data_IF_880478739248
#
_entry.id   IF_880478739248
#
_cell.length_a   1.000
_cell.length_b   1.000
_cell.length_c   1.000
_cell.angle_alpha   90.00
_cell.angle_beta   90.00
_cell.angle_gamma   90.00
#
_symmetry.space_group_name_H-M   'P 1'
#
loop_
_entity.id
_entity.type
_entity.pdbx_description
1 polymer ?
#
# COMPACT_ATOMS: atom_id res chain seq x y z
N UNK A 1 4.77 -23.84 -2.36
CA UNK A 1 3.66 -23.51 -1.71
C UNK A 1 3.13 -21.78 -1.69
N UNK A 2 2.29 -21.56 -2.85
CA UNK A 2 1.39 -19.94 -3.22
C UNK A 2 1.21 -19.19 -1.29
N UNK A 3 0.49 -20.21 -0.94
CA UNK A 3 -0.01 -19.33 0.20
C UNK A 3 0.75 -18.78 1.09
N UNK A 4 2.62 -18.88 1.44
CA UNK A 4 3.52 -18.56 2.41
C UNK A 4 3.59 -17.22 1.83
N UNK A 5 3.45 -16.85 0.04
CA UNK A 5 3.58 -15.50 -0.23
C UNK A 5 2.60 -14.68 0.32
N UNK A 6 1.43 -15.16 0.49
CA UNK A 6 -0.24 -13.96 0.28
C UNK A 6 0.18 -13.22 1.47
N UNK A 7 0.01 -11.89 1.66
CA UNK A 7 -0.41 -11.17 2.73
C UNK A 7 -1.45 -11.44 3.62
N UNK A 8 -1.01 -11.64 4.56
CA UNK A 8 -2.21 -12.44 5.32
C UNK A 8 -2.82 -11.35 6.25
N UNK A 9 -4.12 -11.98 6.78
CA UNK A 9 -4.76 -11.41 7.73
C UNK A 9 -4.06 -10.48 8.65
N UNK A 10 -3.04 -10.68 9.27
CA UNK A 10 -2.63 -9.77 10.04
C UNK A 10 -1.87 -8.82 10.19
N UNK A 11 -1.64 -8.77 8.80
CA UNK A 11 -1.53 -7.16 8.17
C UNK A 11 -2.10 -6.69 7.45
N UNK A 12 -3.73 -7.27 7.61
CA UNK A 12 -4.63 -6.05 6.99
C UNK A 12 -5.07 -5.00 8.30
N UNK A 13 -5.31 -4.02 7.90
CA UNK A 13 -5.78 -2.60 8.57
C UNK A 13 -6.63 -2.72 8.95
N UNK A 14 -8.11 -3.33 8.89
CA UNK A 14 -9.26 -3.70 9.54
C UNK A 14 -10.44 -3.19 8.63
N UNK A 15 -10.82 -2.09 9.86
CA UNK A 15 -12.19 -1.94 9.67
C UNK A 15 -12.12 -0.34 9.34
N UNK A 16 -12.91 0.26 8.43
CA UNK A 16 -13.29 1.57 7.89
C UNK A 16 -12.81 2.66 9.72
N UNK A 17 -12.92 2.21 10.87
CA UNK A 17 -12.48 3.07 11.80
C UNK A 17 -10.91 2.99 11.61
N UNK A 18 -10.65 2.35 11.46
CA UNK A 18 -8.77 2.40 11.08
C UNK A 18 -8.46 3.06 9.87
N UNK A 19 -9.54 2.94 9.06
CA UNK A 19 -8.74 3.82 7.75
C UNK A 19 -9.25 5.63 7.96
N UNK A 20 -9.99 5.93 9.15
CA UNK A 20 -10.69 6.96 9.18
C UNK A 20 -9.49 7.23 9.94
N UNK A 21 -8.38 7.05 11.09
CA UNK A 21 -8.09 7.34 12.16
C UNK A 21 -6.55 7.38 11.22
N UNK A 22 -6.18 6.66 10.37
CA UNK A 22 -4.93 6.75 9.67
C UNK A 22 -5.05 7.91 8.54
N UNK A 23 -6.54 7.93 7.67
CA UNK A 23 -6.75 9.32 6.81
C UNK A 23 -5.95 10.57 7.90
N UNK A 24 -6.99 10.63 8.78
CA UNK A 24 -6.66 11.59 9.93
C UNK A 24 -5.31 12.06 10.50
N UNK A 25 -4.69 11.10 10.71
CA UNK A 25 -3.41 11.28 11.15
C UNK A 25 -1.79 10.87 10.75
N UNK A 26 -2.23 9.95 9.38
CA UNK A 26 -1.07 10.21 8.66
C UNK A 26 -0.68 10.97 7.64
N UNK A 27 0.19 10.54 7.08
CA UNK A 27 1.22 11.98 6.51
C UNK A 27 0.80 11.06 4.96
N UNK A 28 0.27 11.94 4.02
CA UNK A 28 -0.02 11.86 2.38
C UNK A 28 0.96 12.21 1.61
N UNK A 29 1.49 11.18 0.83
CA UNK A 29 2.32 10.96 -0.31
C UNK A 29 1.62 10.99 -1.73
N UNK A 30 1.28 12.00 -2.34
CA UNK A 30 0.48 11.86 -3.56
C UNK A 30 1.11 11.21 -4.73
N UNK A 31 0.55 10.56 -5.38
CA UNK A 31 1.29 9.92 -7.03
C UNK A 31 0.46 10.16 -7.74
N UNK A 32 0.67 10.06 -8.97
CA UNK A 32 -0.05 10.06 -10.41
C UNK A 32 -1.60 9.02 -10.10
N UNK A 33 -1.12 7.67 -9.96
CA UNK A 33 -2.02 6.40 -10.38
C UNK A 33 -2.66 6.20 -8.91
N UNK A 34 -1.52 6.73 -7.49
CA UNK A 34 -2.17 6.05 -5.96
C UNK A 34 -1.54 7.38 -4.97
N UNK A 35 -2.19 7.15 -4.30
CA UNK A 35 -1.79 7.75 -3.05
C UNK A 35 -1.44 7.23 -2.03
N UNK A 36 -0.39 7.34 -1.80
CA UNK A 36 0.15 6.72 0.19
C UNK A 36 -0.07 7.33 1.15
N UNK A 37 -0.92 6.89 2.45
CA UNK A 37 -0.75 7.71 3.78
C UNK A 37 -0.04 6.68 3.97
N UNK A 38 0.68 7.39 5.44
CA UNK A 38 1.35 6.90 6.41
C UNK A 38 1.05 7.03 7.93
N UNK A 39 1.14 5.73 8.84
CA UNK A 39 1.11 6.51 9.85
C UNK A 39 1.79 5.72 10.60
N UNK A 40 2.61 6.29 11.45
CA UNK A 40 3.79 5.84 12.20
C UNK A 40 3.22 4.85 13.50
N UNK A 41 3.52 3.36 13.88
CA UNK A 41 3.20 2.60 14.51
C UNK A 41 3.65 1.32 14.54
N UNK A 42 3.64 0.43 16.23
CA UNK A 42 4.30 -0.46 16.61
C UNK A 42 4.35 -1.80 15.34
N UNK A 43 3.19 -1.99 14.72
CA UNK A 43 3.04 -3.41 14.09
C UNK A 43 2.59 -2.59 12.47
N UNK A 44 2.85 -3.87 11.38
CA UNK A 44 2.91 -3.33 10.45
C UNK A 44 1.44 -3.28 9.63
N UNK A 45 0.40 -2.71 9.31
CA UNK A 45 -0.86 -2.88 9.06
C UNK A 45 -1.02 -2.32 7.44
N UNK A 46 -1.77 -2.68 6.48
CA UNK A 46 -2.11 -1.85 5.43
C UNK A 46 -3.66 -2.23 4.96
N UNK A 47 -4.30 -0.93 3.93
CA UNK A 47 -5.11 -0.94 3.59
C UNK A 47 -4.86 -0.65 2.27
N UNK A 48 -6.13 -1.45 1.35
CA UNK A 48 -6.43 -0.60 0.30
C UNK A 48 -6.94 -0.49 -0.41
N UNK A 49 -7.51 0.95 -0.90
CA UNK A 49 -8.67 1.79 -1.12
C UNK A 49 -9.17 2.07 -2.84
N UNK A 50 -10.39 1.98 -2.98
CA UNK A 50 -10.38 2.38 -4.63
C UNK A 50 -11.93 2.57 -4.31
N UNK A 51 -11.96 4.27 -4.76
CA UNK A 51 -13.34 4.44 -4.69
C UNK A 51 -14.46 3.98 -6.08
N UNK A 52 -15.91 4.42 -5.92
CA UNK A 52 -16.41 4.16 -6.68
C UNK A 52 -16.29 4.43 -7.92
N UNK A 53 -15.81 5.92 -8.11
CA UNK A 53 -15.54 6.90 -9.11
C UNK A 53 -14.39 6.01 -9.54
N UNK A 54 -13.96 5.42 -9.35
CA UNK A 54 -12.43 5.09 -10.09
C UNK A 54 -13.30 3.84 -11.47
N UNK A 55 -14.40 2.83 -10.95
CA UNK A 55 -14.63 1.93 -11.58
C UNK A 55 -15.43 1.45 -10.96
N UNK A 56 -15.86 0.33 -11.82
CA UNK A 56 -17.09 -0.50 -11.11
C UNK A 56 -16.54 -1.58 -10.23
N UNK A 57 -16.98 -2.58 -10.04
CA UNK A 57 -16.95 -3.84 -8.76
C UNK A 57 -15.21 -4.47 -9.47
N UNK A 58 -15.91 -4.68 -10.49
CA UNK A 58 -14.62 -6.10 -11.17
C UNK A 58 -13.59 -4.94 -11.48
N UNK A 59 -13.25 -3.93 -11.46
CA UNK A 59 -12.23 -2.77 -11.70
C UNK A 59 -11.61 -2.76 -10.57
N UNK A 60 -12.54 -1.99 -9.93
CA UNK A 60 -12.22 -1.79 -8.05
C UNK A 60 -11.23 -3.22 -7.67
N UNK A 61 -11.80 -4.58 -7.63
CA UNK A 61 -11.39 -5.36 -7.38
C UNK A 61 -9.67 -5.53 -7.79
N UNK A 62 -9.53 -5.30 -9.40
CA UNK A 62 -8.39 -5.87 -10.01
C UNK A 62 -7.67 -5.05 -9.16
N UNK A 63 -6.99 -3.84 -9.23
CA UNK A 63 -6.64 -2.67 -8.77
C UNK A 63 -6.56 -3.05 -7.27
N UNK A 64 -7.58 -3.56 -6.22
CA UNK A 64 -7.30 -3.40 -4.97
C UNK A 64 -5.95 -5.00 -5.00
N UNK A 65 -6.54 -5.81 -5.47
CA UNK A 65 -5.32 -7.02 -5.51
C UNK A 65 -4.24 -6.93 -6.21
N UNK A 66 -3.99 -5.82 -7.32
CA UNK A 66 -2.48 -5.54 -8.02
C UNK A 66 -1.97 -5.29 -6.76
N UNK A 67 -2.88 -4.10 -6.28
CA UNK A 67 -1.67 -3.07 -4.75
C UNK A 67 -1.20 -4.17 -4.01
N UNK A 68 -2.38 -5.19 -3.08
CA UNK A 68 -1.76 -6.17 -2.17
C UNK A 68 -0.66 -6.96 -2.65
N UNK A 69 -0.79 -7.51 -4.20
CA UNK A 69 0.26 -8.03 -5.17
C UNK A 69 1.67 -7.19 -4.90
N UNK A 70 1.61 -6.00 -5.03
CA UNK A 70 2.56 -5.44 -4.96
C UNK A 70 3.37 -5.01 -3.86
N UNK A 71 2.27 -4.85 -2.89
CA UNK A 71 2.90 -4.70 -1.38
C UNK A 71 3.32 -5.39 -0.72
N UNK A 72 2.98 -6.57 -1.33
CA UNK A 72 3.56 -8.20 -0.40
C UNK A 72 4.81 -8.55 -0.83
N UNK A 73 5.20 -7.95 -1.70
CA UNK A 73 6.30 -7.83 -2.58
C UNK A 73 7.69 -6.96 -1.96
N UNK A 74 6.70 -6.29 -1.46
CA UNK A 74 7.65 -5.14 -1.05
C UNK A 74 7.64 -5.23 1.11
N UNK A 75 6.87 -5.92 1.26
CA UNK A 75 6.50 -5.77 2.64
C UNK A 75 7.91 -5.91 3.78
N UNK A 76 8.64 -7.24 3.36
CA UNK A 76 9.60 -7.49 4.54
C UNK A 76 10.56 -6.42 4.20
N UNK A 77 10.65 -5.58 3.60
CA UNK A 77 11.83 -4.67 3.28
C UNK A 77 11.39 -3.26 4.39
N UNK A 78 10.16 -3.45 4.50
CA UNK A 78 9.62 -1.91 5.20
C UNK A 78 9.44 -1.59 6.53
N UNK A 79 9.59 -0.37 7.58
CA UNK A 79 9.51 -0.42 8.05
C UNK A 79 7.67 -0.67 8.99
N UNK A 80 7.97 -1.04 10.02
CA UNK A 80 6.31 -1.09 10.72
C UNK A 80 5.88 0.41 10.62
N UNK A 81 4.16 0.32 10.68
CA UNK A 81 3.66 1.19 10.68
C UNK A 81 2.16 1.20 9.81
N UNK A 82 1.09 1.91 9.84
CA UNK A 82 -0.29 1.84 9.16
C UNK A 82 0.37 2.96 7.62
N UNK A 83 -0.18 1.87 6.89
CA UNK A 83 -0.41 2.26 5.33
C UNK A 83 -1.33 2.35 4.77
N UNK A 84 -1.97 3.26 4.06
CA UNK A 84 -2.92 2.96 3.04
C UNK A 84 -2.76 3.40 1.75
N UNK A 85 -3.09 2.75 1.04
CA UNK A 85 -2.88 2.95 -0.67
C UNK A 85 -4.12 3.26 -1.15
N UNK A 86 -4.39 4.37 -1.84
CA UNK A 86 -5.49 4.61 -2.58
C UNK A 86 -4.98 4.95 -4.09
N UNK A 87 -5.98 3.86 -4.67
CA UNK A 87 -5.67 3.86 -5.98
C UNK A 87 -6.43 5.24 -6.54
N UNK A 88 -6.10 5.83 -7.75
CA UNK A 88 -6.68 7.40 -8.64
C UNK A 88 -6.98 6.43 -9.58
N UNK A 89 -7.90 7.61 -10.78
CA UNK A 89 -8.41 6.79 -11.86
C UNK A 89 -7.43 6.91 -12.88
N UNK A 90 -6.38 7.73 -12.75
CA UNK A 90 -4.88 6.53 -13.31
C UNK A 90 -4.51 5.62 -13.56
N UNK A 91 -4.55 4.85 -12.28
CA UNK A 91 -4.23 3.68 -11.92
C UNK A 91 -5.53 2.61 -13.07
N UNK A 92 -5.94 3.02 -13.27
CA UNK A 92 -6.91 1.80 -14.66
C UNK A 92 -6.75 1.72 -15.43
N UNK A 93 -5.63 2.62 -16.19
CA UNK A 93 -5.23 2.29 -17.36
C UNK A 93 -3.79 1.34 -17.50
N UNK A 94 -2.92 1.89 -16.06
CA UNK A 94 -1.87 1.58 -15.81
C UNK A 94 -1.27 0.12 -16.03
N UNK A 95 -0.40 -0.37 -16.29
CA UNK A 95 -0.07 -1.67 -16.47
C UNK A 95 0.76 -2.08 -15.42
N UNK A 96 0.97 -3.38 -14.77
CA UNK A 96 1.68 -4.03 -13.87
C UNK A 96 3.06 -3.66 -13.22
N UNK A 97 3.48 -3.17 -14.61
CA UNK A 97 5.28 -2.66 -13.93
C UNK A 97 4.70 -1.34 -13.49
N UNK A 98 3.80 -0.07 -14.76
CA UNK A 98 3.93 1.05 -13.89
C UNK A 98 3.23 1.06 -12.34
N UNK A 99 2.22 0.84 -12.43
CA UNK A 99 2.23 0.47 -10.45
C UNK A 99 3.08 -0.28 -9.74
N UNK A 100 3.68 -1.01 -9.94
CA UNK A 100 4.74 -1.20 -9.02
C UNK A 100 5.85 -0.55 -8.53
N UNK A 101 6.19 0.22 -10.07
CA UNK A 101 7.37 1.17 -9.77
C UNK A 101 6.75 2.30 -9.26
N UNK A 102 5.69 2.91 -9.29
CA UNK A 102 5.01 4.02 -8.44
C UNK A 102 5.11 3.96 -7.30
N UNK A 103 4.03 2.14 -6.86
CA UNK A 103 4.49 2.10 -5.41
C UNK A 103 5.82 2.16 -4.40
N UNK A 104 6.66 1.34 -5.22
CA UNK A 104 8.22 1.67 -4.83
C UNK A 104 8.50 3.02 -4.86
N UNK A 105 8.20 3.99 -5.68
CA UNK A 105 8.87 5.42 -5.58
C UNK A 105 8.19 5.88 -4.49
N UNK A 106 7.02 5.67 -3.99
CA UNK A 106 6.05 6.80 -2.80
C UNK A 106 7.35 6.10 -1.85
N UNK A 107 6.69 4.77 -1.24
CA UNK A 107 7.52 4.29 0.13
C UNK A 107 8.99 4.42 0.03
N UNK A 108 9.81 4.96 -1.15
CA UNK A 108 11.45 5.28 -1.23
C UNK A 108 11.13 6.86 -0.66
N UNK A 109 10.42 7.66 -0.96
CA UNK A 109 9.86 9.30 -1.15
C UNK A 109 9.73 9.23 0.60
N UNK A 110 9.00 8.48 0.68
CA UNK A 110 8.45 8.80 2.50
C UNK A 110 9.20 7.91 3.37
N UNK A 111 10.69 7.43 2.53
CA UNK A 111 11.27 6.83 3.55
C UNK A 111 11.22 5.54 4.49
N UNK A 112 10.47 4.66 4.12
CA UNK A 112 9.62 3.79 4.44
C UNK A 112 10.19 2.38 4.50
N UNK A 113 11.50 2.45 3.94
CA UNK A 113 12.13 1.53 3.21
C UNK A 113 13.36 0.87 4.84
N UNK A 114 13.29 -0.08 5.36
CA UNK A 114 14.47 -0.25 6.44
C UNK A 114 16.02 -0.07 5.97
N UNK A 115 16.89 0.37 6.97
CA UNK A 115 18.32 0.13 6.26
C UNK A 115 18.80 -0.43 5.52
N UNK A 116 19.91 -0.23 4.59
CA UNK A 116 20.10 -1.43 3.69
C UNK A 116 21.25 -2.26 4.94
N UNK A 117 20.99 -3.97 5.03
CA UNK A 117 22.05 -4.42 5.64
C UNK A 117 22.16 -3.82 7.14
N UNK A 118 22.41 -3.53 7.04
CA UNK A 118 22.57 -3.60 7.60
C UNK A 118 22.59 -3.36 8.37
N UNK A 119 23.22 -2.41 8.23
CA UNK A 119 23.22 -2.25 9.15
C UNK A 119 23.04 -2.97 10.02
N UNK A 120 23.64 -3.29 9.91
CA UNK A 120 23.74 -3.80 10.44
C UNK A 120 24.70 -3.65 11.21
N UNK A 121 24.76 -2.92 10.85
CA UNK A 121 25.64 -3.45 11.44
C UNK A 121 26.05 -3.45 11.82
#
# INVERSE_FOLDING_TARGET
MAHIYRLGRRYSLGRNKQYAYVYRRGKSYPGYRMVLIYLKARELKVGFSVSSKVGNAVTRNRLRRRMKEDFRMLRPELVPGKYIFVARSAAVEADSAAMAREMRALLKRAGLFRPAGGDQT
#
